data_IF_428191947997
#
_entry.id   IF_428191947997
#
_cell.length_a   1.000
_cell.length_b   1.000
_cell.length_c   1.000
_cell.angle_alpha   90.00
_cell.angle_beta   90.00
_cell.angle_gamma   90.00
#
_symmetry.space_group_name_H-M   'P 1'
#
loop_
_entity.id
_entity.type
_entity.pdbx_description
1 polymer ?
#
# COMPACT_ATOMS: atom_id res chain seq x y z
N UNK A 1 -8.51 5.87 16.64
CA UNK A 1 -8.48 4.71 15.95
C UNK A 1 -8.45 5.36 14.17
N UNK A 2 -7.81 5.72 13.86
CA UNK A 2 -7.04 6.09 12.30
C UNK A 2 -7.30 4.75 11.83
N UNK A 3 -7.01 4.93 10.42
CA UNK A 3 -6.89 3.84 9.93
C UNK A 3 -5.88 2.93 9.39
N UNK A 4 -5.64 1.79 8.89
CA UNK A 4 -4.48 0.88 8.53
C UNK A 4 -4.29 0.87 6.93
N UNK A 5 -3.90 1.68 6.52
CA UNK A 5 -3.53 1.95 4.90
C UNK A 5 -2.30 0.82 3.76
N UNK A 6 -3.30 0.47 3.12
CA UNK A 6 -1.93 -0.47 2.59
C UNK A 6 -1.64 0.33 0.60
N UNK A 7 -0.49 0.64 0.55
CA UNK A 7 -0.21 1.30 -1.20
C UNK A 7 0.28 0.03 -1.59
N UNK A 8 -0.81 -0.37 -2.31
CA UNK A 8 0.20 -1.74 -3.85
C UNK A 8 0.90 -0.79 -4.87
N UNK A 9 1.99 -1.11 -5.02
CA UNK A 9 3.05 -0.29 -6.24
C UNK A 9 3.37 0.86 -5.78
N UNK A 10 3.80 0.71 -4.21
CA UNK A 10 4.41 1.76 -3.45
C UNK A 10 5.98 2.30 -3.83
N UNK A 11 6.54 1.26 -5.02
CA UNK A 11 7.98 1.39 -5.38
C UNK A 11 7.86 1.93 -6.72
N UNK A 12 6.59 2.17 -7.43
CA UNK A 12 6.44 2.98 -8.56
C UNK A 12 6.27 4.73 -8.11
N UNK A 13 6.18 5.68 -9.11
CA UNK A 13 6.28 6.93 -9.20
C UNK A 13 5.18 7.09 -8.57
N UNK A 14 3.44 6.90 -8.84
CA UNK A 14 2.52 7.05 -8.40
C UNK A 14 2.08 6.75 -6.94
N UNK A 15 2.90 5.39 -6.46
CA UNK A 15 2.95 4.49 -5.26
C UNK A 15 3.78 6.22 -4.04
N UNK A 16 5.09 6.09 -5.38
CA UNK A 16 5.39 7.52 -3.67
C UNK A 16 5.24 8.37 -3.97
N UNK A 17 4.49 9.28 -4.31
CA UNK A 17 3.55 10.38 -4.73
C UNK A 17 2.53 10.41 -3.83
N UNK A 18 1.50 8.75 -3.73
CA UNK A 18 0.42 8.71 -2.60
C UNK A 18 0.77 8.55 -1.46
N UNK A 19 2.30 7.50 -1.11
CA UNK A 19 2.65 8.17 -0.05
C UNK A 19 3.13 9.28 0.36
N UNK A 20 4.08 10.22 -0.36
CA UNK A 20 4.15 11.65 0.03
C UNK A 20 2.64 12.86 0.98
N UNK A 21 1.82 12.21 -0.05
CA UNK A 21 0.53 12.94 -0.20
C UNK A 21 -0.14 12.29 1.19
N UNK A 22 -0.28 11.74 1.47
CA UNK A 22 -0.58 10.98 2.82
C UNK A 22 -0.17 11.57 3.87
N UNK A 23 1.38 11.39 4.23
CA UNK A 23 2.16 12.30 4.70
C UNK A 23 1.45 14.13 4.83
N UNK A 24 1.85 15.06 3.56
CA UNK A 24 1.79 16.06 4.01
C UNK A 24 0.05 16.55 4.02
N UNK A 25 -0.66 15.46 4.35
CA UNK A 25 -2.11 16.04 4.21
C UNK A 25 -2.45 15.56 5.45
N UNK A 26 -1.54 14.75 6.20
CA UNK A 26 -1.66 14.52 7.67
C UNK A 26 -2.77 13.46 7.82
N UNK A 27 -3.20 12.83 6.87
CA UNK A 27 -4.00 11.49 6.43
C UNK A 27 -3.92 10.69 7.97
N UNK A 28 -5.25 10.61 8.16
CA UNK A 28 -5.48 10.06 10.31
C UNK A 28 -5.44 8.26 9.64
N UNK A 29 -4.07 7.78 9.17
CA UNK A 29 -3.52 6.29 9.18
C UNK A 29 -2.69 6.04 10.37
N UNK A 30 -3.32 5.37 11.06
CA UNK A 30 -2.36 4.70 12.37
C UNK A 30 -1.00 3.87 11.89
N UNK A 31 -1.62 2.99 10.72
CA UNK A 31 -0.23 2.25 9.83
C UNK A 31 -0.54 2.21 8.16
N UNK A 32 0.64 2.45 7.73
CA UNK A 32 1.05 2.46 6.64
C UNK A 32 1.95 1.83 6.10
N UNK A 33 1.23 0.75 5.33
CA UNK A 33 1.98 -0.60 4.55
C UNK A 33 2.36 -0.67 2.83
N UNK A 34 3.69 -0.49 2.95
CA UNK A 34 4.27 -0.18 1.35
C UNK A 34 4.34 -1.68 1.29
N UNK A 35 3.43 -1.98 -0.21
CA UNK A 35 3.08 -3.36 -1.04
C UNK A 35 3.71 -2.82 -2.63
N UNK A 36 4.78 -4.19 -3.05
CA UNK A 36 5.28 -3.74 -3.95
C UNK A 36 5.19 -5.81 -4.84
N UNK A 37 5.54 -5.80 -6.16
CA UNK A 37 5.77 -7.26 -6.81
C UNK A 37 6.73 -7.58 -5.66
N UNK A 38 7.00 -9.08 -5.84
CA UNK A 38 7.69 -10.10 -4.89
C UNK A 38 9.40 -9.55 -5.48
N UNK A 39 9.88 -8.46 -6.97
CA UNK A 39 10.89 -8.31 -7.05
C UNK A 39 11.87 -7.09 -6.67
N UNK A 40 10.53 -5.97 -5.62
CA UNK A 40 10.63 -5.03 -5.09
C UNK A 40 10.52 -5.39 -4.12
N UNK A 41 10.41 -6.06 -2.89
CA UNK A 41 10.31 -6.67 -1.61
C UNK A 41 11.78 -6.34 -0.68
N UNK A 42 11.65 -5.60 0.01
CA UNK A 42 12.63 -5.44 0.93
C UNK A 42 13.07 -4.23 0.51
N UNK A 43 12.60 -3.46 -0.61
CA UNK A 43 13.17 -1.96 -1.21
C UNK A 43 12.49 -1.22 0.09
N UNK A 44 12.84 0.03 0.09
CA UNK A 44 12.97 1.47 1.21
C UNK A 44 11.91 2.06 0.30
N UNK A 45 10.54 2.59 0.80
CA UNK A 45 9.98 3.65 0.44
C UNK A 45 10.42 4.94 0.88
N UNK A 46 9.95 5.71 1.24
CA UNK A 46 9.75 7.36 2.26
C UNK A 46 8.69 7.71 2.97
N UNK A 47 7.92 7.56 3.67
CA UNK A 47 6.70 8.04 4.26
C UNK A 47 7.20 9.27 5.46
N UNK A 48 7.05 10.35 4.79
CA UNK A 48 7.41 11.48 5.91
C UNK A 48 8.56 11.16 6.26
N UNK A 49 9.13 11.48 7.42
CA UNK A 49 10.34 10.77 8.41
C UNK A 49 11.11 9.62 8.31
N UNK A 50 9.45 8.75 8.17
CA UNK A 50 9.56 7.62 8.29
C UNK A 50 10.37 7.02 7.02
N UNK A 51 10.92 5.52 7.25
CA UNK A 51 11.44 4.80 5.65
C UNK A 51 10.79 3.40 6.20
N UNK A 52 9.50 2.78 5.04
CA UNK A 52 8.57 1.92 5.01
C UNK A 52 9.44 0.70 4.18
N UNK A 53 9.82 -0.50 4.88
CA UNK A 53 10.50 -1.86 3.65
C UNK A 53 9.21 -2.69 3.35
N UNK A 54 10.05 -2.13 1.99
CA UNK A 54 8.42 -3.00 1.19
C UNK A 54 8.17 -4.38 1.19
N UNK A 55 6.57 -4.86 1.56
CA UNK A 55 6.18 -6.32 1.48
C UNK A 55 5.83 -6.41 0.32
N UNK A 56 6.08 -8.30 -0.07
CA UNK A 56 5.36 -8.58 -1.30
C UNK A 56 3.71 -7.97 -1.11
N UNK A 57 3.04 -8.25 -2.37
CA UNK A 57 1.78 -7.63 -2.50
C UNK A 57 1.17 -9.00 -2.42
N UNK A 58 1.67 -10.58 -3.24
CA UNK A 58 1.15 -11.59 -3.23
C UNK A 58 0.86 -12.09 -1.95
N UNK A 59 1.88 -12.07 -0.69
CA UNK A 59 1.64 -12.82 0.47
C UNK A 59 1.32 -11.81 1.36
N UNK A 60 0.72 -10.85 1.19
CA UNK A 60 0.51 -9.97 2.34
C UNK A 60 -1.10 -10.10 2.91
N UNK A 61 -1.44 -10.32 3.87
CA UNK A 61 -2.58 -10.60 4.30
C UNK A 61 -3.69 -8.88 4.98
N UNK A 62 -5.04 -8.56 4.10
CA UNK A 62 -5.44 -7.90 4.00
C UNK A 62 -6.51 -7.61 4.85
N UNK A 63 -7.01 -8.81 5.55
CA UNK A 63 -8.18 -8.89 6.84
C UNK A 63 -7.92 -8.31 7.75
N UNK A 64 -6.70 -7.20 8.37
CA UNK A 64 -6.79 -6.25 9.01
C UNK A 64 -6.37 -4.95 8.42
N UNK A 65 -7.41 -5.00 6.90
CA UNK A 65 -6.16 -3.47 6.20
C UNK A 65 -7.55 -3.16 5.85
N UNK A 66 -7.95 -1.61 6.19
CA UNK A 66 -9.27 -0.87 6.13
C UNK A 66 -8.68 -0.61 4.45
N UNK A 67 -7.82 -0.15 4.29
CA UNK A 67 -8.04 0.67 2.69
C UNK A 67 -6.77 0.20 2.01
N UNK A 68 -7.12 0.10 0.67
CA UNK A 68 -6.19 -0.12 -0.11
C UNK A 68 -5.73 0.47 -1.73
N UNK A 69 -4.91 1.27 -1.44
CA UNK A 69 -4.48 2.48 -2.73
C UNK A 69 -3.52 1.71 -3.54
N UNK A 70 -4.86 1.39 -4.81
CA UNK A 70 -4.00 0.25 -5.91
C UNK A 70 -3.06 0.84 -7.06
N UNK A 71 -2.05 1.30 -7.33
CA UNK A 71 -1.09 1.90 -8.30
C UNK A 71 -0.37 0.58 -8.73
N UNK A 72 -0.80 -0.72 -8.89
CA UNK A 72 0.39 -1.64 -9.67
C UNK A 72 -0.04 -2.07 -10.92
N UNK A 73 -1.10 -1.24 -11.72
CA UNK A 73 -1.17 -1.65 -13.28
C UNK A 73 -2.69 -2.07 -13.34
N UNK A 74 -2.92 -2.20 -14.62
CA UNK A 74 -4.42 -2.73 -14.85
C UNK A 74 -4.25 -4.27 -14.91
N UNK A 75 -3.38 -4.94 -15.20
CA UNK A 75 -3.43 -6.62 -14.90
C UNK A 75 -3.54 -6.91 -13.10
N UNK A 76 -2.61 -6.66 -12.94
CA UNK A 76 -2.72 -6.93 -11.10
C UNK A 76 -3.66 -6.32 -10.30
N UNK A 77 -4.18 -5.23 -10.50
CA UNK A 77 -5.16 -4.79 -9.92
C UNK A 77 -6.86 -5.66 -10.16
N UNK A 78 -7.00 -6.07 -11.60
CA UNK A 78 -7.75 -7.00 -12.03
C UNK A 78 -7.58 -8.35 -11.18
N UNK A 79 -6.56 -8.11 -10.87
CA UNK A 79 -6.16 -10.02 -10.33
C UNK A 79 -6.66 -9.82 -8.62
N UNK A 80 -5.95 -8.60 -8.10
CA UNK A 80 -6.02 -8.49 -6.79
C UNK A 80 -7.12 -7.56 -6.19
N UNK A 81 -7.85 -6.83 -6.76
CA UNK A 81 -8.62 -5.80 -5.96
C UNK A 81 -9.89 -6.96 -5.69
N UNK A 82 -10.61 -7.57 -6.68
CA UNK A 82 -11.60 -8.44 -6.23
C UNK A 82 -11.22 -9.34 -4.41
N UNK A 83 -10.04 -9.80 -4.45
CA UNK A 83 -9.63 -10.40 -3.34
C UNK A 83 -9.23 -9.53 -2.47
N UNK A 84 -8.78 -8.59 -2.35
CA UNK A 84 -8.91 -7.07 -1.39
C UNK A 84 -9.51 -6.86 -0.44
N UNK A 85 -11.10 -6.41 -1.72
CA UNK A 85 -11.98 -6.60 -1.15
C UNK A 85 -13.09 -7.17 -0.82
N UNK A 86 -12.82 -8.64 -1.12
CA UNK A 86 -13.62 -9.72 -0.65
C UNK A 86 -13.03 -9.75 1.14
N UNK A 87 -11.81 -9.27 1.44
CA UNK A 87 -11.53 -9.23 2.30
C UNK A 87 -11.69 -8.09 3.47
N UNK A 88 -12.78 -7.32 2.71
CA UNK A 88 -13.55 -5.90 3.97
C UNK A 88 -12.14 -5.01 3.38
N UNK A 89 -11.69 -4.53 3.02
CA UNK A 89 -10.80 -3.94 2.78
C UNK A 89 -10.96 -3.20 1.65
N UNK A 90 -11.36 -1.81 1.71
CA UNK A 90 -12.12 -0.77 0.56
C UNK A 90 -11.02 -0.21 -0.19
#
# INVERSE_FOLDING_TARGET
MGYKVAVAGATGNVGREILSILDERGFPADEVVALASRRSMGTEVSFGDKTLKVKDLATYDFSDTDICLMSAGGAVSKEFSPKIGAAGCV
#
